data_IF_481687102474
#
_entry.id   IF_481687102474
#
_cell.length_a   1.000
_cell.length_b   1.000
_cell.length_c   1.000
_cell.angle_alpha   90.00
_cell.angle_beta   90.00
_cell.angle_gamma   90.00
#
_symmetry.space_group_name_H-M   'P 1'
#
loop_
_entity.id
_entity.type
_entity.pdbx_description
1 polymer ?
#
# COMPACT_ATOMS: atom_id res chain seq x y z
N UNK A 1 -13.16 9.05 -5.29
CA UNK A 1 -12.75 9.30 -3.71
C UNK A 1 -14.07 9.26 -2.82
N UNK A 2 -15.11 8.65 -3.26
CA UNK A 2 -16.65 8.45 -2.81
C UNK A 2 -16.10 7.24 -1.84
N UNK A 3 -15.99 6.21 -1.98
CA UNK A 3 -15.35 5.03 -1.79
C UNK A 3 -14.18 5.36 -0.58
N UNK A 4 -13.79 5.94 -0.32
CA UNK A 4 -12.20 6.56 0.99
C UNK A 4 -13.24 7.25 1.59
N UNK A 5 -14.02 8.37 1.31
CA UNK A 5 -14.69 9.07 2.04
C UNK A 5 -15.46 8.34 2.63
N UNK A 6 -16.12 7.31 2.08
CA UNK A 6 -17.31 6.60 3.17
C UNK A 6 -16.67 5.71 3.60
N UNK A 7 -15.39 5.12 3.77
CA UNK A 7 -14.49 4.33 4.86
C UNK A 7 -13.82 4.96 6.00
N UNK A 8 -13.18 6.18 5.43
CA UNK A 8 -11.93 6.71 6.85
C UNK A 8 -12.94 8.07 6.90
N UNK A 9 -14.00 8.62 6.29
CA UNK A 9 -14.17 9.90 6.86
C UNK A 9 -15.04 9.76 8.14
N UNK A 10 -15.45 11.48 9.05
CA UNK A 10 -16.14 11.05 9.65
C UNK A 10 -17.42 11.68 9.12
N UNK A 11 -18.87 11.64 9.26
CA UNK A 11 -19.94 11.81 9.01
C UNK A 11 -20.32 13.28 9.36
N UNK A 12 -20.64 13.68 8.53
CA UNK A 12 -21.24 15.13 8.19
C UNK A 12 -23.07 15.24 9.50
N UNK A 13 -23.18 16.01 9.69
CA UNK A 13 -24.37 16.56 10.45
C UNK A 13 -25.93 15.69 9.11
N UNK A 14 -25.68 15.80 7.95
CA UNK A 14 -26.44 14.89 7.30
C UNK A 14 -26.50 13.41 7.25
N UNK A 15 -25.52 13.12 7.99
CA UNK A 15 -25.14 11.51 7.70
C UNK A 15 -24.44 10.63 6.55
N UNK A 16 -23.92 11.93 6.20
CA UNK A 16 -22.98 11.35 4.31
C UNK A 16 -21.62 12.00 5.02
N UNK A 17 -20.73 10.66 4.39
CA UNK A 17 -19.74 10.81 4.75
C UNK A 17 -18.47 12.48 4.45
N UNK A 18 -18.00 12.73 4.95
CA UNK A 18 -17.24 14.44 4.83
C UNK A 18 -16.56 14.36 3.81
N UNK A 19 -16.16 15.13 3.04
CA UNK A 19 -14.82 14.94 1.93
C UNK A 19 -13.69 15.08 2.14
N UNK A 20 -12.76 14.48 2.25
CA UNK A 20 -11.25 14.53 2.53
C UNK A 20 -10.55 16.20 1.77
N UNK A 21 -11.22 16.51 0.71
CA UNK A 21 -10.90 17.91 0.06
C UNK A 21 -12.48 18.46 -0.48
N UNK A 22 -11.87 20.02 -1.06
CA UNK A 22 -13.06 20.24 -2.49
C UNK A 22 -12.86 19.97 -3.55
N UNK A 23 -13.24 19.45 -4.39
CA UNK A 23 -13.52 18.86 -5.20
C UNK A 23 -12.70 19.94 -6.45
N UNK A 24 -13.21 21.49 -6.65
CA UNK A 24 -12.83 22.81 -7.44
C UNK A 24 -11.56 23.35 -7.03
N UNK A 25 -11.55 23.54 -6.04
CA UNK A 25 -10.06 24.19 -5.28
C UNK A 25 -9.15 23.19 -4.46
N UNK A 26 -9.24 22.25 -4.70
CA UNK A 26 -8.28 21.03 -4.27
C UNK A 26 -7.70 21.36 -2.76
N UNK A 27 -8.69 22.24 -1.57
CA UNK A 27 -8.18 22.56 -0.44
C UNK A 27 -8.77 21.40 0.64
N UNK A 28 -7.76 20.56 1.28
CA UNK A 28 -7.86 19.86 2.07
C UNK A 28 -8.64 20.56 3.23
N UNK A 29 -9.39 19.44 4.24
CA UNK A 29 -10.29 20.04 5.30
C UNK A 29 -9.30 18.98 6.57
N UNK A 30 -8.72 19.82 6.98
CA UNK A 30 -8.08 19.90 7.87
C UNK A 30 -8.80 18.88 9.10
N UNK A 31 -9.94 19.08 9.43
CA UNK A 31 -10.51 18.18 10.54
C UNK A 31 -10.64 16.75 9.56
N UNK A 32 -10.97 16.45 8.71
CA UNK A 32 -11.16 15.23 8.36
C UNK A 32 -9.73 14.53 7.76
N UNK A 33 -9.03 15.50 7.10
CA UNK A 33 -7.58 14.82 7.42
C UNK A 33 -6.85 14.33 8.54
N UNK A 34 -7.36 14.96 10.07
CA UNK A 34 -6.63 14.74 11.19
C UNK A 34 -7.40 13.32 11.46
N UNK A 35 -8.83 12.69 10.85
CA UNK A 35 -9.70 11.92 11.09
C UNK A 35 -9.41 10.74 10.42
N UNK A 36 -8.39 10.49 9.01
CA UNK A 36 -7.66 10.07 8.65
C UNK A 36 -6.05 9.80 9.15
N UNK A 37 -5.88 10.28 10.22
CA UNK A 37 -4.14 10.23 10.37
C UNK A 37 -4.24 8.53 11.10
N UNK A 38 -5.11 7.81 11.94
CA UNK A 38 -5.31 7.08 12.16
C UNK A 38 -5.39 5.79 10.97
N UNK A 39 -5.21 5.77 9.69
CA UNK A 39 -5.20 4.84 8.98
C UNK A 39 -3.84 5.06 7.73
N UNK A 40 -2.91 6.03 8.16
CA UNK A 40 -1.77 6.36 7.53
C UNK A 40 -0.91 5.56 8.31
N UNK A 41 -0.62 4.67 6.89
CA UNK A 41 0.36 3.30 7.13
C UNK A 41 1.73 3.48 7.49
N UNK A 42 2.68 5.11 7.55
CA UNK A 42 3.66 5.27 7.62
C UNK A 42 3.67 5.58 9.12
N UNK A 43 2.81 6.50 9.44
CA UNK A 43 2.62 7.06 10.98
C UNK A 43 2.51 5.93 11.59
N UNK A 44 1.84 4.86 11.86
CA UNK A 44 1.41 3.79 12.37
C UNK A 44 2.69 3.04 12.60
N UNK A 45 3.24 2.68 11.39
CA UNK A 45 4.27 2.07 11.62
C UNK A 45 5.65 2.58 12.63
N UNK A 46 5.69 4.24 12.00
CA UNK A 46 6.70 5.01 12.77
C UNK A 46 6.53 4.72 14.50
N UNK A 47 5.05 4.77 14.69
CA UNK A 47 4.71 5.23 16.15
C UNK A 47 4.60 3.75 17.01
N UNK A 48 4.70 2.61 16.02
CA UNK A 48 4.46 1.43 16.58
C UNK A 48 5.74 0.47 16.37
N UNK A 49 6.47 1.01 15.62
CA UNK A 49 8.04 -0.13 15.06
C UNK A 49 8.21 -1.08 16.06
N UNK A 50 8.47 -0.34 17.38
CA UNK A 50 9.54 -2.02 18.35
C UNK A 50 8.23 -3.26 18.42
N UNK A 51 7.41 -2.43 18.06
CA UNK A 51 6.07 -3.64 18.57
C UNK A 51 5.50 -4.75 16.85
N UNK A 52 5.53 -4.07 16.03
CA UNK A 52 5.22 -4.20 14.86
C UNK A 52 5.99 -4.29 14.06
N UNK A 53 7.49 -4.16 14.02
CA UNK A 53 8.87 -4.43 13.36
C UNK A 53 9.06 -6.04 13.23
N UNK A 54 9.52 -6.66 14.47
CA UNK A 54 9.25 -7.42 14.65
C UNK A 54 8.38 -8.95 14.05
N UNK A 55 7.20 -8.52 13.62
CA UNK A 55 6.25 -9.26 13.24
C UNK A 55 6.11 -9.01 12.20
N UNK A 56 6.50 -8.03 11.82
CA UNK A 56 6.53 -7.62 9.43
C UNK A 56 7.68 -8.15 9.38
N UNK A 57 8.60 -8.39 9.98
CA UNK A 57 9.77 -9.29 9.36
C UNK A 57 9.87 -10.21 8.65
N UNK A 58 10.24 -9.97 7.50
CA UNK A 58 10.33 -11.17 6.14
C UNK A 58 8.83 -10.84 5.15
N UNK A 59 7.56 -10.07 5.80
CA UNK A 59 6.36 -10.04 5.37
C UNK A 59 5.80 -8.91 4.32
N UNK A 60 6.55 -7.89 4.60
CA UNK A 60 6.70 -6.77 3.61
C UNK A 60 7.26 -7.12 2.16
N UNK A 61 6.73 -7.35 1.05
CA UNK A 61 7.29 -7.13 -0.10
C UNK A 61 5.80 -6.18 -1.25
N UNK A 62 6.58 -5.27 -1.70
CA UNK A 62 5.50 -4.56 -2.82
C UNK A 62 5.90 -4.43 -3.79
N UNK A 63 5.07 -4.10 -5.04
CA UNK A 63 5.38 -3.96 -6.07
C UNK A 63 5.14 -2.65 -6.78
N UNK A 64 5.67 -1.60 -7.44
CA UNK A 64 4.57 -0.40 -8.04
C UNK A 64 5.27 -0.47 -9.07
N UNK A 65 4.33 0.41 -9.97
CA UNK A 65 4.86 0.95 -11.12
C UNK A 65 5.42 2.38 -11.55
N UNK A 66 6.10 2.63 -12.37
CA UNK A 66 7.54 3.82 -12.07
C UNK A 66 6.28 4.81 -12.78
N UNK A 67 5.61 4.36 -13.71
CA UNK A 67 4.53 5.31 -14.28
C UNK A 67 2.98 5.29 -13.74
N UNK A 68 2.63 4.65 -12.29
CA UNK A 68 1.65 4.02 -12.09
C UNK A 68 0.15 5.89 -12.08
N UNK A 69 -0.66 4.88 -13.17
CA UNK A 69 -1.67 5.72 -13.27
C UNK A 69 -2.08 7.04 -12.15
N UNK A 70 -2.61 6.11 -10.81
CA UNK A 70 -3.23 7.35 -9.68
C UNK A 70 -1.86 7.53 -8.86
N UNK A 71 -0.20 7.86 -9.71
CA UNK A 71 0.36 7.95 -8.30
C UNK A 71 0.83 7.62 -7.54
N UNK A 72 0.62 6.11 -7.08
CA UNK A 72 0.64 5.14 -6.23
C UNK A 72 2.12 5.44 -6.17
N UNK A 73 2.91 5.33 -6.95
CA UNK A 73 4.67 5.11 -6.86
C UNK A 73 5.55 6.19 -5.99
N UNK A 74 4.40 7.32 -5.81
CA UNK A 74 5.08 8.42 -4.89
C UNK A 74 4.89 8.11 -3.38
N UNK A 75 3.75 7.44 -3.22
CA UNK A 75 3.36 6.95 -2.02
C UNK A 75 4.24 6.26 -1.78
N UNK A 76 4.33 4.95 -2.53
CA UNK A 76 5.34 4.16 -2.18
C UNK A 76 6.67 4.76 -2.04
N UNK A 77 6.77 5.68 -2.04
CA UNK A 77 8.69 6.23 -2.44
C UNK A 77 8.12 6.75 -0.59
N UNK A 78 7.80 7.51 -0.18
CA UNK A 78 7.27 8.01 0.77
C UNK A 78 7.67 7.22 2.46
N UNK A 79 6.86 5.93 2.31
CA UNK A 79 6.75 4.58 3.13
C UNK A 79 7.95 4.00 3.01
N UNK A 80 8.91 3.53 1.41
CA UNK A 80 10.06 3.11 1.28
C UNK A 80 11.12 3.74 2.05
N UNK A 81 10.50 5.30 1.94
CA UNK A 81 12.44 6.29 3.29
C UNK A 81 11.61 6.26 4.09
N UNK A 82 10.47 5.61 4.79
CA UNK A 82 10.20 5.80 6.62
C UNK A 82 10.92 4.13 6.56
N UNK A 83 10.43 3.16 5.87
CA UNK A 83 10.49 1.65 6.24
C UNK A 83 12.01 1.57 6.55
N UNK A 84 12.76 2.33 5.69
CA UNK A 84 14.57 2.52 5.66
C UNK A 84 14.93 3.08 6.96
N UNK A 85 14.32 4.34 7.45
CA UNK A 85 14.98 4.92 8.70
C UNK A 85 14.40 3.34 9.94
N UNK A 86 13.06 2.70 9.67
CA UNK A 86 12.73 2.42 10.56
C UNK A 86 13.73 0.79 10.92
N UNK A 87 14.90 0.84 9.98
CA UNK A 87 15.56 -0.54 9.74
C UNK A 87 14.97 -1.44 9.38
N UNK A 88 13.84 -1.60 8.48
CA UNK A 88 12.95 -2.79 7.68
C UNK A 88 13.57 -3.39 7.24
N UNK A 89 13.46 -5.20 7.02
CA UNK A 89 14.09 -5.75 5.72
C UNK A 89 12.51 -5.87 4.47
N UNK A 90 11.93 -4.93 4.42
CA UNK A 90 10.90 -4.52 3.51
C UNK A 90 11.48 -4.60 1.95
N UNK A 91 11.18 -5.04 1.37
CA UNK A 91 11.25 -5.23 -0.30
C UNK A 91 10.49 -4.82 -0.83
N UNK A 92 11.00 -3.56 -1.85
CA UNK A 92 10.04 -2.99 -2.26
C UNK A 92 10.72 -3.03 -3.79
N UNK A 93 10.07 -3.02 -4.73
CA UNK A 93 10.52 -3.38 -6.39
C UNK A 93 9.43 -2.32 -6.90
N UNK A 94 10.57 -1.47 -8.06
CA UNK A 94 9.94 -0.59 -8.77
C UNK A 94 10.39 -0.86 -10.09
N UNK A 95 8.67 -0.97 -10.84
CA UNK A 95 8.77 -1.83 -12.23
C UNK A 95 8.84 -0.58 -13.70
N UNK A 96 9.92 -0.57 -14.13
CA UNK A 96 10.20 0.52 -14.73
C UNK A 96 9.20 0.67 -15.80
N UNK A 97 8.60 1.96 -16.21
CA UNK A 97 7.56 2.21 -16.94
C UNK A 97 6.46 2.03 -17.13
N UNK A 98 6.05 0.69 -16.11
CA UNK A 98 4.60 0.14 -15.99
C UNK A 98 3.62 1.02 -15.22
N UNK A 99 2.30 1.09 -15.80
CA UNK A 99 1.67 1.77 -15.19
C UNK A 99 0.31 0.44 -14.26
N UNK A 100 -0.35 1.17 -13.48
CA UNK A 100 -1.35 0.72 -12.71
C UNK A 100 -1.77 -0.97 -13.09
N UNK A 101 -2.52 -0.65 -14.57
CA UNK A 101 -3.14 -1.14 -15.26
C UNK A 101 -1.87 -2.81 -15.63
N UNK A 102 -0.64 -2.33 -16.56
CA UNK A 102 0.42 -3.31 -16.91
C UNK A 102 1.00 -3.96 -16.07
N UNK A 103 0.56 -3.66 -14.54
CA UNK A 103 1.44 -3.97 -13.39
C UNK A 103 1.64 -5.49 -13.60
N UNK A 104 0.51 -6.34 -13.35
CA UNK A 104 -0.15 -8.06 -13.03
C UNK A 104 0.44 -8.65 -14.81
N UNK A 105 0.87 -7.98 -15.58
CA UNK A 105 1.74 -8.81 -16.77
C UNK A 105 2.43 -9.27 -16.26
N UNK A 106 2.53 -10.18 -17.68
CA UNK A 106 4.86 -11.06 -17.55
C UNK A 106 4.63 -11.81 -16.52
N UNK A 107 3.97 -12.35 -15.90
CA UNK A 107 4.19 -13.14 -14.79
C UNK A 107 4.35 -12.78 -13.03
N UNK A 108 4.08 -11.58 -12.96
CA UNK A 108 3.97 -10.88 -11.28
C UNK A 108 3.32 -11.91 -10.64
N UNK A 109 2.01 -11.98 -11.08
CA UNK A 109 1.23 -12.65 -10.18
C UNK A 109 1.51 -14.50 -9.92
N UNK A 110 2.38 -14.67 -10.60
CA UNK A 110 2.54 -15.77 -10.76
C UNK A 110 3.91 -15.85 -9.67
N UNK A 111 4.94 -14.99 -9.84
CA UNK A 111 6.07 -14.70 -9.18
C UNK A 111 5.86 -14.34 -7.21
N UNK A 112 4.32 -13.45 -7.42
CA UNK A 112 3.64 -13.43 -6.13
C UNK A 112 3.25 -14.33 -5.51
N UNK A 113 2.65 -15.30 -6.16
CA UNK A 113 1.88 -16.54 -5.81
C UNK A 113 2.92 -17.60 -4.94
N UNK A 114 4.14 -17.35 -5.53
CA UNK A 114 5.16 -18.68 -5.46
C UNK A 114 5.70 -18.29 -4.38
N UNK A 115 5.81 -16.93 -4.10
CA UNK A 115 6.61 -16.02 -2.76
C UNK A 115 5.79 -16.30 -1.92
N UNK A 116 4.60 -16.68 -1.35
CA UNK A 116 3.41 -16.82 -0.45
C UNK A 116 3.69 -18.02 -0.34
N UNK A 117 3.43 -19.10 -1.33
CA UNK A 117 3.77 -20.71 -1.23
C UNK A 117 4.65 -21.12 -0.36
N UNK A 118 5.71 -20.37 -0.71
CA UNK A 118 7.07 -20.66 -0.21
C UNK A 118 7.36 -20.77 1.36
N UNK A 119 6.53 -19.13 1.61
CA UNK A 119 6.41 -19.26 3.20
C UNK A 119 5.69 -20.06 3.66
N UNK A 120 4.09 -19.93 3.13
CA UNK A 120 3.05 -20.48 4.06
C UNK A 120 3.09 -22.08 3.85
N UNK A 121 3.54 -22.79 2.85
CA UNK A 121 3.69 -23.87 2.32
C UNK A 121 5.03 -24.95 2.04
N UNK A 122 6.28 -24.69 2.90
CA UNK A 122 7.39 -25.05 2.47
C UNK A 122 7.74 -26.23 1.68
N UNK A 123 6.79 -26.91 1.44
CA UNK A 123 6.59 -28.27 0.96
C UNK A 123 6.25 -27.90 -0.44
N UNK A 124 5.27 -27.16 -0.60
CA UNK A 124 4.85 -26.70 -1.95
C UNK A 124 5.77 -26.62 -3.50
N UNK A 125 5.43 -27.80 -3.80
CA UNK A 125 5.91 -28.03 -5.04
C UNK A 125 5.18 -27.47 -6.39
N UNK A 126 5.27 -26.04 -7.23
CA UNK A 126 4.79 -25.81 -7.99
C UNK A 126 4.60 -26.95 -9.40
N UNK A 127 2.75 -27.37 -9.74
CA UNK A 127 2.71 -28.23 -10.90
C UNK A 127 3.69 -27.66 -12.44
N UNK A 128 4.68 -27.99 -12.20
CA UNK A 128 5.39 -27.76 -13.68
C UNK A 128 3.79 -27.47 -14.79
N UNK A 129 3.83 -26.03 -15.10
CA UNK A 129 2.99 -25.61 -15.88
C UNK A 129 2.82 -26.85 -17.72
N UNK A 130 1.75 -27.76 -17.59
CA UNK A 130 1.99 -28.26 -18.67
C UNK A 130 1.79 -27.72 -20.22
N UNK A 131 3.07 -27.90 -20.76
CA UNK A 131 3.03 -27.27 -22.05
C UNK A 131 1.85 -27.59 -22.73
#
# INVERSE_FOLDING_TARGET
LASFNAVFSPKGDDGQPMPLFDVETGRIDPFVARAWEKYDISKLLRENWKTLGPKLKGKLHIWVGTADTFHLDESVRLLDAELKKLGSDARIEYLDGKTHFDLYNEGLMEKIQLEMYKVARPNYKAKAAAK
#
